data_IF_894635747593
#
_entry.id   IF_894635747593
#
_cell.length_a   1.000
_cell.length_b   1.000
_cell.length_c   1.000
_cell.angle_alpha   90.00
_cell.angle_beta   90.00
_cell.angle_gamma   90.00
#
_symmetry.space_group_name_H-M   'P 1'
#
loop_
_entity.id
_entity.type
_entity.pdbx_description
1 polymer ?
#
# COMPACT_ATOMS: atom_id res chain seq x y z
N UNK A 1 1.15 -24.48 4.39
CA UNK A 1 0.44 -23.32 4.22
C UNK A 1 -0.35 -22.97 3.11
N UNK A 2 -1.84 -23.79 3.29
CA UNK A 2 -3.21 -22.85 2.42
C UNK A 2 -3.24 -21.00 2.43
N UNK A 3 -4.23 -21.02 1.33
CA UNK A 3 -4.98 -19.80 1.31
C UNK A 3 -6.02 -19.08 2.49
N UNK A 4 -6.10 -19.89 3.37
CA UNK A 4 -6.66 -19.35 4.36
C UNK A 4 -5.48 -18.82 5.44
N UNK A 5 -5.08 -20.14 6.05
CA UNK A 5 -3.86 -19.69 6.62
C UNK A 5 -3.18 -18.37 6.43
N UNK A 6 -2.52 -18.15 5.34
CA UNK A 6 -1.83 -17.14 4.75
C UNK A 6 -2.70 -15.89 4.96
N UNK A 7 -4.16 -15.83 4.60
CA UNK A 7 -5.60 -14.88 5.26
C UNK A 7 -5.19 -14.45 6.21
N UNK A 8 -5.39 -15.35 7.01
CA UNK A 8 -5.23 -15.03 8.90
C UNK A 8 -4.28 -14.20 8.96
N UNK A 9 -2.52 -15.25 8.55
CA UNK A 9 -1.48 -14.73 9.31
C UNK A 9 -1.25 -12.95 9.16
N UNK A 10 -1.57 -12.67 7.67
CA UNK A 10 -1.66 -11.49 6.99
C UNK A 10 -2.38 -10.03 7.89
N UNK A 11 -3.90 -10.72 8.42
CA UNK A 11 -5.11 -10.39 9.15
C UNK A 11 -3.92 -9.92 10.23
N UNK A 12 -3.68 -11.07 11.33
CA UNK A 12 -2.98 -10.60 12.69
C UNK A 12 -2.11 -9.85 12.40
N UNK A 13 -1.37 -10.28 11.01
CA UNK A 13 0.09 -8.90 11.41
C UNK A 13 -0.50 -7.79 10.80
N UNK A 14 -1.48 -7.35 10.01
CA UNK A 14 -2.06 -5.64 10.21
C UNK A 14 -2.32 -5.31 11.54
N UNK A 15 -3.15 -6.15 12.00
CA UNK A 15 -4.27 -6.00 13.52
C UNK A 15 -2.77 -5.20 14.25
N UNK A 16 -1.57 -6.45 14.48
CA UNK A 16 -0.72 -5.75 15.30
C UNK A 16 0.07 -4.91 15.43
N UNK A 17 -0.06 -4.82 14.09
CA UNK A 17 0.83 -3.58 13.70
C UNK A 17 -0.17 -2.23 13.92
N UNK A 18 -1.63 -1.84 13.61
CA UNK A 18 -2.23 -0.80 13.52
C UNK A 18 -3.08 -0.79 15.41
N UNK A 19 -2.58 -1.69 16.14
CA UNK A 19 -3.08 -1.51 17.76
C UNK A 19 -2.16 -0.43 17.98
N UNK A 20 -3.05 0.26 18.60
CA UNK A 20 -2.55 1.73 19.86
C UNK A 20 -3.05 0.83 20.90
N UNK A 21 -2.15 1.90 22.23
CA UNK A 21 -2.57 1.82 23.25
C UNK A 21 -3.06 3.22 23.85
N UNK A 22 -3.13 3.46 24.95
CA UNK A 22 -4.44 4.60 25.70
C UNK A 22 -3.92 5.77 25.24
N UNK A 23 -2.71 6.18 24.77
CA UNK A 23 -2.28 7.37 24.68
C UNK A 23 -2.68 7.09 22.68
N UNK A 24 -3.08 6.29 21.87
CA UNK A 24 -2.91 6.64 20.81
C UNK A 24 -1.61 5.73 19.77
N UNK A 25 -0.56 6.04 20.62
CA UNK A 25 1.09 5.19 20.08
C UNK A 25 0.49 3.89 19.62
N UNK A 26 1.17 3.58 18.66
CA UNK A 26 1.28 2.10 17.83
C UNK A 26 2.19 1.59 18.96
N UNK A 27 1.78 -0.09 19.66
CA UNK A 27 1.67 -0.65 20.34
C UNK A 27 3.35 -1.15 20.24
N UNK A 28 3.07 -1.72 18.41
CA UNK A 28 4.42 -1.74 17.81
C UNK A 28 5.11 -0.32 16.82
N UNK A 29 6.05 -0.14 17.45
CA UNK A 29 6.62 1.17 16.53
C UNK A 29 6.44 0.81 15.19
N UNK A 30 6.42 1.88 14.62
CA UNK A 30 6.44 1.71 12.94
C UNK A 30 8.05 1.38 12.48
N UNK A 31 8.98 2.17 13.05
CA UNK A 31 10.67 1.26 12.39
C UNK A 31 10.68 -0.16 13.00
N UNK A 32 9.83 -0.27 13.73
CA UNK A 32 9.91 -2.24 14.20
C UNK A 32 8.76 -2.99 13.38
N UNK A 33 8.15 -2.53 12.39
CA UNK A 33 7.07 -3.16 11.92
C UNK A 33 7.91 -3.63 10.29
N UNK A 34 7.72 -4.56 10.10
CA UNK A 34 8.49 -5.73 9.13
C UNK A 34 7.32 -5.89 7.92
N UNK A 35 7.84 -5.74 6.69
CA UNK A 35 7.31 -5.80 5.05
C UNK A 35 6.58 -7.27 5.63
N UNK A 36 5.20 -7.48 4.34
CA UNK A 36 5.24 -9.01 4.41
C UNK A 36 5.03 -9.21 2.78
N UNK A 37 5.68 -9.89 2.84
CA UNK A 37 6.40 -10.59 1.35
C UNK A 37 5.65 -11.59 1.03
N UNK A 38 4.44 -11.90 0.12
CA UNK A 38 4.02 -12.56 -0.54
C UNK A 38 4.27 -13.56 -2.18
N UNK A 39 4.87 -14.65 -1.47
CA UNK A 39 5.62 -15.40 -2.87
C UNK A 39 4.70 -16.37 -3.21
N UNK A 40 4.86 -17.04 -4.61
CA UNK A 40 4.44 -17.95 -4.88
C UNK A 40 3.84 -17.90 -6.22
N UNK A 41 3.57 -19.15 -7.66
CA UNK A 41 3.34 -19.12 -9.26
C UNK A 41 2.07 -18.03 -9.36
N UNK A 42 2.40 -17.30 -10.54
CA UNK A 42 1.30 -16.11 -11.10
C UNK A 42 -0.14 -16.83 -11.05
N UNK A 43 -1.11 -16.35 -11.13
CA UNK A 43 -2.83 -16.79 -10.95
C UNK A 43 -3.05 -17.49 -10.07
N UNK A 44 -2.60 -17.42 -8.66
CA UNK A 44 -2.75 -18.06 -7.46
C UNK A 44 -3.70 -16.87 -6.47
N UNK A 45 -4.15 -15.65 -6.97
CA UNK A 45 -4.74 -15.13 -6.11
C UNK A 45 -4.28 -13.75 -5.22
N UNK A 46 -2.40 -13.98 -5.20
CA UNK A 46 -2.03 -13.01 -4.17
C UNK A 46 -2.30 -11.54 -3.92
N UNK A 47 -2.59 -10.98 -5.17
CA UNK A 47 -3.51 -9.53 -4.85
C UNK A 47 -4.44 -9.55 -4.53
N UNK A 48 -5.65 -10.70 -4.94
CA UNK A 48 -6.56 -10.72 -4.47
C UNK A 48 -7.05 -10.37 -3.50
N UNK A 49 -6.12 -11.28 -2.36
CA UNK A 49 -6.33 -11.78 -1.28
C UNK A 49 -5.94 -10.42 -0.16
N UNK A 50 -5.39 -9.59 -0.67
CA UNK A 50 -4.87 -8.63 -0.21
C UNK A 50 -5.86 -7.20 -0.67
N UNK A 51 -6.59 -7.23 -1.32
CA UNK A 51 -7.87 -6.65 -1.38
C UNK A 51 -9.04 -6.42 -0.51
N UNK A 52 -8.87 -8.61 -0.37
CA UNK A 52 -10.12 -9.14 0.30
C UNK A 52 -10.01 -8.65 1.64
N UNK A 53 -8.32 -8.97 2.06
CA UNK A 53 -8.26 -8.41 3.49
C UNK A 53 -8.36 -6.79 3.59
N UNK A 54 -8.12 -6.39 2.86
CA UNK A 54 -8.80 -4.82 3.03
C UNK A 54 -9.56 -4.16 3.68
N UNK A 55 -10.46 -5.49 2.59
CA UNK A 55 -12.28 -4.83 2.53
C UNK A 55 -12.60 -5.38 3.59
N UNK A 56 -12.39 -6.49 4.56
CA UNK A 56 -12.54 -7.34 5.56
C UNK A 56 -12.51 -6.58 6.59
N UNK A 57 -11.10 -5.90 7.12
CA UNK A 57 -10.49 -5.06 8.01
C UNK A 57 -10.84 -3.80 8.00
N UNK A 58 -11.77 -3.28 7.11
CA UNK A 58 -12.04 -1.75 6.46
C UNK A 58 -10.78 -1.18 6.72
N UNK A 59 -9.62 -1.71 6.03
CA UNK A 59 -8.63 -0.60 6.08
C UNK A 59 -8.64 -0.02 4.17
N UNK A 60 -7.83 1.21 4.11
CA UNK A 60 -7.18 1.65 3.02
C UNK A 60 -6.30 1.33 2.01
N UNK A 61 -6.30 0.79 1.15
CA UNK A 61 -5.47 -0.09 0.50
C UNK A 61 -4.95 0.57 -1.00
N UNK A 62 -3.63 1.09 -0.58
CA UNK A 62 -2.63 1.73 -1.58
C UNK A 62 -2.08 0.43 -2.43
N UNK A 63 -2.40 0.62 -3.67
CA UNK A 63 -1.71 -0.48 -4.77
C UNK A 63 -0.65 0.48 -5.72
N UNK A 64 0.48 0.16 -5.87
CA UNK A 64 1.62 0.27 -6.92
C UNK A 64 2.22 -1.01 -7.56
N UNK A 65 2.01 -1.01 -8.81
CA UNK A 65 2.81 -2.04 -9.45
C UNK A 65 3.80 -1.62 -10.53
N UNK A 66 4.99 -2.66 -10.75
CA UNK A 66 6.01 -1.90 -11.50
C UNK A 66 5.76 -1.54 -12.82
N UNK A 67 4.55 -1.70 -13.30
CA UNK A 67 4.16 -1.49 -14.34
C UNK A 67 4.00 0.22 -14.49
N UNK A 68 3.05 0.76 -13.39
CA UNK A 68 2.89 1.81 -13.07
C UNK A 68 3.95 2.58 -12.93
N UNK A 69 5.53 1.95 -12.24
CA UNK A 69 6.45 2.52 -12.48
C UNK A 69 7.36 2.48 -13.79
N UNK A 70 7.35 2.05 -14.28
CA UNK A 70 7.94 2.06 -15.89
C UNK A 70 6.73 2.87 -16.92
N UNK A 71 5.62 2.76 -16.92
CA UNK A 71 5.15 3.85 -17.42
C UNK A 71 5.27 5.48 -16.93
N UNK A 72 5.33 5.41 -15.45
CA UNK A 72 5.63 7.10 -15.61
C UNK A 72 7.72 7.23 -15.63
N UNK A 73 8.37 5.93 -15.92
CA UNK A 73 9.62 6.17 -16.05
C UNK A 73 9.50 6.73 -17.74
N UNK A 74 8.97 5.69 -18.75
CA UNK A 74 8.67 5.61 -19.98
C UNK A 74 8.69 6.77 -20.49
N UNK A 75 7.16 7.23 -19.91
CA UNK A 75 6.79 8.69 -20.62
C UNK A 75 7.00 9.81 -19.84
N UNK A 76 7.86 9.78 -19.15
CA UNK A 76 8.82 10.77 -17.87
C UNK A 76 7.52 11.16 -16.99
N UNK A 77 8.47 11.98 -15.88
CA UNK A 77 7.23 11.99 -14.83
C UNK A 77 6.55 13.19 -15.23
N UNK A 78 4.95 12.85 -15.48
CA UNK A 78 4.16 13.88 -15.40
C UNK A 78 4.43 14.55 -15.84
N UNK A 79 4.43 15.30 -16.71
CA UNK A 79 4.90 16.56 -17.08
C UNK A 79 3.71 18.06 -16.41
N UNK A 80 5.13 18.30 -15.15
CA UNK A 80 4.88 19.30 -14.38
C UNK A 80 4.09 20.36 -15.25
N UNK A 81 2.89 20.54 -15.87
CA UNK A 81 2.39 22.11 -16.22
C UNK A 81 2.43 23.00 -15.48
N UNK A 82 3.30 24.44 -16.00
CA UNK A 82 3.51 25.53 -15.33
C UNK A 82 1.90 26.16 -15.76
N UNK A 83 1.07 26.61 -14.85
CA UNK A 83 0.01 27.30 -15.13
C UNK A 83 0.56 28.65 -14.04
N UNK A 84 -0.01 30.02 -14.72
CA UNK A 84 -0.32 30.93 -14.16
C UNK A 84 -1.62 30.89 -13.27
N UNK A 85 -1.30 31.01 -11.79
CA UNK A 85 -2.47 31.33 -11.09
C UNK A 85 -2.09 32.34 -10.02
N UNK A 86 -2.68 33.70 -10.09
CA UNK A 86 -2.86 34.61 -9.37
C UNK A 86 -1.73 35.92 -10.07
N UNK A 87 -0.97 35.75 -11.07
CA UNK A 87 0.73 36.33 -11.51
C UNK A 87 1.15 35.29 -10.90
N UNK A 88 1.60 33.78 -9.97
CA UNK A 88 2.61 33.20 -9.75
C UNK A 88 2.46 32.08 -10.50
N UNK A 89 3.87 31.67 -11.03
CA UNK A 89 4.14 30.41 -11.90
C UNK A 89 3.87 29.17 -11.04
N UNK A 90 3.06 28.08 -10.87
CA UNK A 90 2.60 26.92 -10.20
C UNK A 90 3.06 25.74 -10.84
N UNK A 91 3.87 25.05 -10.34
CA UNK A 91 4.10 23.68 -10.75
C UNK A 91 2.76 22.65 -10.39
N UNK A 92 2.21 22.02 -11.57
CA UNK A 92 0.64 21.30 -11.56
C UNK A 92 1.57 19.95 -11.84
N UNK A 93 0.91 18.80 -11.09
CA UNK A 93 1.75 17.67 -11.38
C UNK A 93 0.32 16.92 -11.77
#
# INVERSE_FOLDING_TARGET
MNIREAKEEIKHTVQAYLLKDETGAYKIPVEKQRPVLLMGPPGIGKTAIMEQIAEEMQINLVSYTITHHTRQSAIGLPFISKRMYAGEEVSVT
#
